data_IF_802218926468
#
_entry.id   IF_802218926468
#
_cell.length_a   1.000
_cell.length_b   1.000
_cell.length_c   1.000
_cell.angle_alpha   90.00
_cell.angle_beta   90.00
_cell.angle_gamma   90.00
#
_symmetry.space_group_name_H-M   'P 1'
#
loop_
_entity.id
_entity.type
_entity.pdbx_description
1 polymer ?
#
# COMPACT_ATOMS: atom_id res chain seq x y z
N UNK A 1 -36.52 17.86 2.69
CA UNK A 1 -34.99 16.88 2.31
C UNK A 1 -35.52 15.58 1.26
N UNK A 2 -35.38 15.99 0.18
CA UNK A 2 -35.70 15.15 -1.37
C UNK A 2 -35.61 13.34 -0.95
N UNK A 3 -36.15 12.76 -0.45
CA UNK A 3 -35.89 11.52 -0.62
C UNK A 3 -35.64 10.78 -1.69
N UNK A 4 -34.73 10.39 -2.08
CA UNK A 4 -34.17 9.48 -3.14
C UNK A 4 -34.19 8.36 -3.22
N UNK A 5 -36.11 8.35 -4.30
CA UNK A 5 -37.00 7.40 -4.76
C UNK A 5 -35.78 6.61 -4.90
N UNK A 6 -35.85 4.89 -4.38
CA UNK A 6 -35.42 3.92 -4.53
C UNK A 6 -35.70 2.82 -5.39
N UNK A 7 -35.77 2.47 -6.62
CA UNK A 7 -36.37 1.49 -7.38
C UNK A 7 -35.82 -0.08 -7.10
N UNK A 8 -36.19 -1.11 -7.26
CA UNK A 8 -35.77 -2.38 -6.92
C UNK A 8 -35.76 -2.39 -8.71
N UNK A 9 -34.26 -2.94 -9.17
CA UNK A 9 -33.95 -3.60 -10.34
C UNK A 9 -35.11 -4.47 -11.02
N UNK A 10 -35.20 -5.75 -9.94
CA UNK A 10 -35.99 -7.12 -10.33
C UNK A 10 -37.30 -7.03 -10.57
N UNK A 11 -38.10 -6.50 -9.73
CA UNK A 11 -39.41 -5.89 -10.13
C UNK A 11 -39.78 -4.07 -10.28
N UNK A 12 -39.25 -3.43 -10.50
CA UNK A 12 -39.33 -2.13 -10.33
C UNK A 12 -39.96 -1.74 -9.52
N UNK A 13 -40.69 -1.61 -8.46
CA UNK A 13 -41.39 -1.50 -7.54
C UNK A 13 -40.56 -0.10 -6.81
N UNK A 14 -41.12 1.28 -7.12
CA UNK A 14 -40.86 2.47 -6.54
C UNK A 14 -41.54 2.87 -5.05
N UNK A 15 -40.54 2.91 -4.04
CA UNK A 15 -40.60 3.04 -2.73
C UNK A 15 -40.75 4.49 -2.77
N UNK A 16 -42.12 4.72 -2.71
CA UNK A 16 -43.07 6.07 -2.66
C UNK A 16 -43.46 5.16 -1.06
N UNK A 17 -43.24 6.51 0.19
CA UNK A 17 -43.75 6.04 1.25
C UNK A 17 -45.16 5.89 1.58
N UNK A 18 -45.38 5.11 2.90
CA UNK A 18 -44.82 4.67 4.20
C UNK A 18 -44.87 3.39 4.29
N UNK A 19 -44.92 2.25 3.28
CA UNK A 19 -44.96 0.98 3.49
C UNK A 19 -43.60 0.41 3.31
N UNK A 20 -43.12 0.05 4.04
CA UNK A 20 -41.45 -0.50 4.12
C UNK A 20 -41.41 -1.65 3.55
N UNK A 21 -41.24 -1.39 2.34
CA UNK A 21 -40.84 -2.82 1.40
C UNK A 21 -39.04 -3.35 0.96
N UNK A 22 -38.75 -2.19 1.34
CA UNK A 22 -36.94 -1.87 1.45
C UNK A 22 -36.20 -1.62 3.17
N UNK A 23 -36.54 -2.65 3.51
CA UNK A 23 -35.73 -2.95 4.59
C UNK A 23 -34.53 -3.58 4.57
N UNK A 24 -33.38 -3.03 5.29
CA UNK A 24 -32.02 -3.67 5.33
C UNK A 24 -31.33 -4.09 4.07
N UNK A 25 -31.30 -3.43 2.91
CA UNK A 25 -31.31 -3.90 1.62
C UNK A 25 -32.15 -5.06 0.87
N UNK A 26 -33.63 -5.74 1.09
CA UNK A 26 -33.96 -6.39 0.94
C UNK A 26 -35.15 -5.85 0.22
N UNK A 27 -35.94 -6.26 -1.50
CA UNK A 27 -37.24 -5.81 -1.37
C UNK A 27 -37.96 -6.86 -0.98
N UNK A 28 -38.99 -6.66 -0.26
CA UNK A 28 -39.87 -7.31 0.77
C UNK A 28 -41.24 -8.14 -0.24
N UNK A 29 -41.13 -7.67 -1.74
CA UNK A 29 -42.24 -7.66 -2.58
C UNK A 29 -41.48 -9.29 -3.55
N UNK A 30 -40.32 -8.86 -3.96
CA UNK A 30 -39.53 -10.35 -4.55
C UNK A 30 -38.38 -10.90 -4.10
N UNK A 31 -38.15 -10.93 -2.46
CA UNK A 31 -37.42 -11.06 -1.85
C UNK A 31 -35.90 -11.49 -2.42
N UNK A 32 -35.90 -10.94 -2.84
CA UNK A 32 -34.36 -10.93 -3.97
C UNK A 32 -33.65 -9.30 -3.37
N UNK A 33 -32.26 -9.52 -3.04
CA UNK A 33 -31.04 -8.78 -2.39
C UNK A 33 -30.75 -8.02 -3.43
N UNK A 34 -31.73 -6.25 -3.37
CA UNK A 34 -31.65 -5.90 -4.01
C UNK A 34 -30.21 -4.46 -4.09
N UNK A 35 -29.35 -4.44 -3.37
CA UNK A 35 -27.81 -4.57 -3.46
C UNK A 35 -26.92 -5.62 -3.30
N UNK A 36 -26.12 -5.95 -4.30
CA UNK A 36 -24.67 -6.51 -4.41
C UNK A 36 -23.56 -5.59 -3.32
N UNK A 37 -23.93 -6.59 -1.90
CA UNK A 37 -23.24 -5.54 -0.80
C UNK A 37 -21.86 -6.15 -1.23
N UNK A 38 -21.56 -4.92 -1.68
CA UNK A 38 -19.73 -4.72 -1.61
C UNK A 38 -19.86 -5.06 -0.80
N UNK A 39 -18.89 -6.44 0.02
CA UNK A 39 -18.13 -6.66 1.26
C UNK A 39 -17.46 -5.40 1.75
N UNK A 40 -18.03 -5.04 2.19
CA UNK A 40 -17.30 -4.57 3.71
C UNK A 40 -15.87 -5.16 3.88
N UNK A 41 -14.76 -5.33 2.80
CA UNK A 41 -13.33 -5.66 3.48
C UNK A 41 -12.99 -4.88 4.88
N UNK A 42 -13.35 -4.96 5.79
CA UNK A 42 -13.18 -4.85 6.55
C UNK A 42 -11.57 -5.15 6.78
N UNK A 43 -10.87 -4.11 6.47
CA UNK A 43 -9.47 -3.80 6.40
C UNK A 43 -8.70 -4.25 7.62
N UNK A 44 -7.98 -5.96 8.06
CA UNK A 44 -7.72 -6.18 9.33
C UNK A 44 -6.32 -5.44 9.44
N UNK A 45 -6.80 -4.54 10.72
CA UNK A 45 -6.01 -3.73 11.38
C UNK A 45 -4.49 -3.88 11.73
N UNK A 46 -4.09 -5.29 11.62
CA UNK A 46 -2.40 -5.80 11.23
C UNK A 46 -2.41 -5.19 9.87
N UNK A 47 -2.45 -5.21 8.55
CA UNK A 47 -2.43 -5.23 7.68
C UNK A 47 -1.39 -3.06 7.45
N UNK A 48 -1.79 -2.14 7.84
CA UNK A 48 -1.86 -0.79 7.98
C UNK A 48 -0.59 -1.20 9.04
N UNK A 49 -0.65 -1.58 10.19
CA UNK A 49 0.20 -1.85 10.78
C UNK A 49 1.38 -2.39 10.55
N UNK A 50 1.55 -3.68 9.72
CA UNK A 50 2.92 -4.34 9.49
C UNK A 50 3.59 -3.41 8.42
N UNK A 51 2.78 -2.49 7.39
CA UNK A 51 3.21 -1.55 6.68
C UNK A 51 3.81 -0.49 7.44
N UNK A 52 3.46 -0.11 8.40
CA UNK A 52 4.09 1.39 9.31
C UNK A 52 5.70 0.40 9.66
N UNK A 53 5.72 -0.09 10.51
CA UNK A 53 6.56 -0.90 11.57
C UNK A 53 7.66 -1.14 9.90
N UNK A 54 7.37 -1.68 8.70
CA UNK A 54 8.01 -1.85 7.75
C UNK A 54 9.15 -0.52 7.33
N UNK A 55 7.94 0.44 7.06
CA UNK A 55 8.39 1.96 7.05
C UNK A 55 9.36 2.12 8.06
N UNK A 56 9.14 2.21 8.73
CA UNK A 56 10.04 2.91 10.19
C UNK A 56 11.30 1.99 10.11
N UNK A 57 11.41 0.56 9.53
CA UNK A 57 12.60 0.05 9.48
C UNK A 57 13.41 0.72 8.37
N UNK A 58 12.64 0.98 7.42
CA UNK A 58 13.70 1.33 6.22
C UNK A 58 14.12 2.53 6.82
N UNK A 59 12.83 3.83 7.14
CA UNK A 59 13.95 5.09 7.80
C UNK A 59 15.12 4.62 8.79
N UNK A 60 14.86 3.42 9.81
CA UNK A 60 15.86 3.63 10.54
C UNK A 60 16.77 2.97 9.97
N UNK A 61 17.01 2.04 8.96
CA UNK A 61 18.35 1.90 8.20
C UNK A 61 19.11 2.78 7.40
N UNK A 62 17.83 3.54 6.80
CA UNK A 62 18.62 5.04 6.37
C UNK A 62 19.40 5.88 7.34
N UNK A 63 18.74 6.02 8.50
CA UNK A 63 19.34 7.02 9.77
C UNK A 63 20.96 6.33 10.00
N UNK A 64 20.52 4.87 10.40
CA UNK A 64 22.04 4.30 11.11
C UNK A 64 22.57 3.97 9.67
N UNK A 65 22.83 4.33 8.14
CA UNK A 65 23.72 4.37 6.98
C UNK A 65 24.41 5.29 7.24
N UNK A 66 23.70 6.34 7.23
CA UNK A 66 24.16 7.45 6.94
C UNK A 66 25.25 7.91 8.91
N UNK A 67 24.46 7.83 9.51
CA UNK A 67 25.33 7.66 11.30
C UNK A 67 26.79 7.47 11.11
N UNK A 68 26.58 6.05 11.00
CA UNK A 68 27.79 5.40 10.96
C UNK A 68 28.47 5.29 9.23
N UNK A 69 27.93 5.53 8.82
CA UNK A 69 28.62 5.46 7.11
C UNK A 69 28.92 4.80 6.38
N UNK A 70 28.52 3.60 6.97
CA UNK A 70 28.65 2.22 6.73
C UNK A 70 27.24 1.30 6.48
N UNK A 71 27.27 0.70 5.77
CA UNK A 71 26.00 -0.53 5.09
C UNK A 71 26.05 -1.65 4.44
N UNK A 72 25.45 -2.64 4.93
CA UNK A 72 24.96 -3.89 4.16
C UNK A 72 23.97 -4.14 3.50
N UNK A 73 24.17 -4.16 2.04
CA UNK A 73 23.06 -5.19 1.58
C UNK A 73 23.18 -6.42 0.97
N UNK A 74 22.10 -7.27 1.32
CA UNK A 74 22.00 -8.56 0.62
C UNK A 74 21.52 -8.60 -0.41
N UNK A 75 21.88 -9.67 -1.46
CA UNK A 75 21.10 -9.54 -2.85
C UNK A 75 21.05 -11.41 -2.43
N UNK A 76 19.78 -11.71 -2.88
CA UNK A 76 19.45 -12.98 -3.27
C UNK A 76 19.12 -13.32 -4.47
N UNK A 77 20.24 -14.32 -5.09
CA UNK A 77 20.45 -14.39 -6.07
C UNK A 77 19.74 -16.39 -6.17
N UNK A 78 19.86 -17.23 -6.96
CA UNK A 78 19.60 -18.33 -7.41
C UNK A 78 20.35 -19.10 -7.22
N UNK A 79 20.08 -19.22 -5.46
CA UNK A 79 21.97 -20.55 -5.69
C UNK A 79 23.08 -20.09 -4.31
N UNK A 80 23.37 -18.69 -4.18
CA UNK A 80 24.05 -18.22 -3.38
C UNK A 80 23.85 -16.67 -3.26
N UNK A 81 23.72 -16.43 -2.31
CA UNK A 81 23.70 -14.74 -1.38
C UNK A 81 24.75 -13.94 -1.84
N UNK A 82 24.74 -12.87 -2.07
CA UNK A 82 26.08 -12.39 -2.17
C UNK A 82 25.94 -11.20 -1.48
N UNK A 83 26.79 -10.83 -0.46
CA UNK A 83 26.50 -9.69 0.66
C UNK A 83 27.80 -8.46 0.21
N UNK A 84 27.18 -7.05 -0.28
CA UNK A 84 28.01 -6.07 -0.65
C UNK A 84 28.00 -5.41 1.00
N UNK A 85 29.15 -4.66 1.02
CA UNK A 85 29.44 -4.06 1.99
C UNK A 85 29.65 -2.35 1.37
N UNK A 86 28.95 -1.39 1.86
CA UNK A 86 29.39 -0.08 1.18
C UNK A 86 30.17 1.12 2.32
N UNK A 87 30.78 1.58 2.21
CA UNK A 87 31.44 2.67 3.01
C UNK A 87 31.82 4.28 2.70
N UNK A 88 31.52 4.90 3.66
CA UNK A 88 31.96 6.26 2.73
C UNK A 88 31.17 7.28 1.88
N UNK A 89 31.10 7.44 0.83
CA UNK A 89 30.60 7.96 0.05
C UNK A 89 29.23 6.78 -0.81
N UNK A 90 29.81 5.78 -0.82
CA UNK A 90 29.44 4.57 -1.19
C UNK A 90 28.12 4.03 -1.40
N UNK A 91 27.32 4.55 0.20
CA UNK A 91 26.11 4.84 0.89
C UNK A 91 25.20 5.51 0.37
N UNK A 92 25.54 6.98 -0.82
CA UNK A 92 24.65 6.88 -0.99
C UNK A 92 23.55 6.33 -1.87
N UNK A 93 23.90 5.39 -2.75
CA UNK A 93 22.73 4.31 -3.57
C UNK A 93 21.92 3.81 -2.40
N UNK A 94 22.71 2.76 -1.69
CA UNK A 94 21.68 2.57 -0.45
C UNK A 94 21.00 3.28 0.35
N UNK A 95 21.23 4.52 0.83
CA UNK A 95 20.53 5.10 1.53
C UNK A 95 19.35 5.75 0.77
N UNK A 96 19.73 5.92 -0.55
CA UNK A 96 18.38 6.64 -1.14
C UNK A 96 17.70 5.90 -1.53
N UNK A 97 17.98 4.58 -1.68
CA UNK A 97 17.26 2.80 -2.03
C UNK A 97 15.89 2.99 -1.01
N UNK A 98 16.77 3.37 0.46
CA UNK A 98 16.06 2.80 1.74
C UNK A 98 14.80 3.97 1.76
N UNK A 99 15.08 5.28 1.47
CA UNK A 99 14.44 6.36 1.53
C UNK A 99 13.32 6.35 0.85
N UNK A 100 13.42 5.44 -0.58
CA UNK A 100 12.54 5.21 -1.68
C UNK A 100 11.65 3.98 -1.39
N UNK A 101 12.07 3.14 -0.31
CA UNK A 101 10.89 1.97 0.29
C UNK A 101 10.50 2.33 1.43
N UNK A 102 10.72 3.61 2.26
CA UNK A 102 10.09 3.95 3.37
C UNK A 102 9.11 4.38 2.86
N UNK A 103 9.26 5.62 1.60
CA UNK A 103 7.99 6.32 1.42
C UNK A 103 6.78 5.63 0.59
N UNK A 104 7.29 4.34 -0.13
CA UNK A 104 6.31 2.91 -0.27
C UNK A 104 5.44 2.57 1.06
N UNK A 105 6.06 2.27 1.59
CA UNK A 105 5.61 1.75 2.63
C UNK A 105 4.71 2.37 3.73
N UNK A 106 5.26 3.97 3.59
CA UNK A 106 4.03 4.80 4.34
C UNK A 106 2.83 5.40 3.09
N UNK A 107 3.23 5.47 2.07
CA UNK A 107 2.40 5.73 1.19
C UNK A 107 1.30 4.69 0.82
N UNK A 108 1.59 3.37 1.20
CA UNK A 108 0.35 2.19 1.39
C UNK A 108 -0.07 1.86 2.57
N UNK A 109 0.91 2.34 4.02
CA UNK A 109 -0.01 2.88 5.15
C UNK A 109 -1.02 3.71 5.25
N UNK A 110 -1.06 5.03 4.32
CA UNK A 110 -1.85 6.22 4.41
C UNK A 110 -2.95 5.37 3.22
N UNK A 111 -2.72 4.82 1.69
CA UNK A 111 -3.56 4.51 1.52
C UNK A 111 -4.64 3.38 1.80
N UNK A 112 -4.46 2.64 2.78
CA UNK A 112 -5.23 2.07 3.73
C UNK A 112 -6.08 2.95 4.52
N UNK A 113 -5.26 4.29 5.39
CA UNK A 113 -6.29 4.51 6.41
C UNK A 113 -7.28 5.67 5.27
N UNK A 114 -6.98 6.06 4.32
CA UNK A 114 -7.48 7.11 3.48
C UNK A 114 -9.02 6.56 3.05
N UNK A 115 -10.02 7.31 3.55
CA UNK A 115 -11.38 7.06 2.88
C UNK A 115 -11.99 7.39 1.62
N UNK A 116 -11.07 8.53 1.21
CA UNK A 116 -10.96 9.36 0.15
C UNK A 116 -10.46 8.30 -1.53
N UNK A 117 -11.24 8.39 -2.42
CA UNK A 117 -11.17 7.35 -3.92
C UNK A 117 -10.41 8.05 -4.21
N UNK A 118 -8.89 8.72 -3.90
CA UNK A 118 -7.94 9.13 -4.88
C UNK A 118 -7.00 7.86 -4.74
N UNK A 119 -7.26 6.79 -5.72
CA UNK A 119 -6.18 5.72 -5.74
C UNK A 119 -5.46 5.98 -6.62
N UNK A 120 -5.63 6.77 -7.13
CA UNK A 120 -4.50 6.89 -8.92
C UNK A 120 -3.23 7.57 -8.44
N UNK A 121 -3.78 8.78 -7.47
CA UNK A 121 -2.27 8.98 -7.21
C UNK A 121 -1.51 8.36 -6.17
N UNK A 122 -2.21 7.44 -5.05
CA UNK A 122 -1.27 6.57 -4.71
C UNK A 122 -0.42 5.63 -4.89
N UNK A 123 -0.97 4.99 -6.58
CA UNK A 123 -0.77 4.03 -7.04
C UNK A 123 0.37 4.81 -8.37
N UNK A 124 0.82 6.17 -8.37
CA UNK A 124 1.79 6.61 -9.15
C UNK A 124 2.74 7.00 -8.30
N UNK A 125 2.44 7.22 -7.26
CA UNK A 125 3.70 7.81 -6.24
C UNK A 125 4.22 6.52 -6.03
N UNK A 126 3.60 5.33 -5.68
CA UNK A 126 4.06 4.06 -5.34
C UNK A 126 4.32 3.17 -6.44
N UNK A 127 4.40 3.26 -7.43
CA UNK A 127 5.18 3.00 -8.60
C UNK A 127 6.59 3.74 -9.31
N UNK A 128 6.30 4.95 -8.86
CA UNK A 128 7.58 5.71 -8.74
C UNK A 128 8.99 5.48 -8.22
N UNK A 129 8.46 5.61 -6.87
CA UNK A 129 9.16 5.31 -5.60
C UNK A 129 9.63 3.90 -5.72
N UNK A 130 9.05 2.69 -6.38
CA UNK A 130 9.56 1.60 -6.47
C UNK A 130 10.27 1.22 -7.63
N UNK A 131 9.88 2.50 -8.48
CA UNK A 131 10.79 2.24 -9.87
C UNK A 131 12.47 2.65 -9.44
N UNK A 132 12.21 3.96 -8.83
CA UNK A 132 13.51 4.62 -8.57
C UNK A 132 14.34 3.90 -7.15
N UNK A 133 13.55 3.43 -6.48
CA UNK A 133 14.16 2.61 -5.18
C UNK A 133 14.81 1.44 -6.25
N UNK A 134 14.57 0.65 -6.80
CA UNK A 134 14.79 -0.31 -7.18
C UNK A 134 16.18 0.04 -8.23
N UNK A 135 16.26 1.04 -9.11
CA UNK A 135 17.22 1.66 -9.66
C UNK A 135 18.35 1.70 -8.97
N UNK A 136 18.38 2.47 -8.24
CA UNK A 136 19.04 2.63 -6.27
C UNK A 136 20.18 1.41 -6.03
N UNK A 137 18.85 0.49 -6.00
CA UNK A 137 19.54 -0.66 -5.08
C UNK A 137 19.98 -1.58 -5.68
N UNK A 138 20.12 -1.83 -7.47
CA UNK A 138 20.41 -2.47 -8.30
C UNK A 138 21.70 -1.77 -8.97
N UNK A 139 21.85 0.01 -9.35
CA UNK A 139 22.99 0.34 -9.02
C UNK A 139 24.39 0.77 -8.05
N UNK A 140 23.84 0.45 -6.67
CA UNK A 140 24.47 0.25 -5.55
C UNK A 140 25.40 -0.98 -5.94
N UNK A 141 24.95 -2.36 -6.36
CA UNK A 141 25.80 -2.80 -6.68
C UNK A 141 27.49 -2.59 -7.20
N UNK A 142 27.73 -1.75 -8.44
CA UNK A 142 28.95 -0.98 -8.73
C UNK A 142 29.52 -0.54 -7.89
N UNK A 143 29.31 0.10 -6.74
CA UNK A 143 29.96 0.85 -5.63
C UNK A 143 30.03 -0.13 -4.50
N UNK A 144 29.46 -1.49 -4.02
CA UNK A 144 29.68 -2.09 -3.19
C UNK A 144 31.07 -3.22 -2.96
N UNK A 145 31.85 -3.14 -2.15
CA UNK A 145 32.66 -4.33 -2.27
C UNK A 145 31.66 -5.29 -1.60
N UNK A 146 32.32 -6.55 -1.97
CA UNK A 146 31.59 -8.16 -2.17
C UNK A 146 32.17 -8.94 -0.86
N UNK A 147 31.53 -9.02 0.26
CA UNK A 147 32.00 -10.30 1.16
C UNK A 147 31.36 -11.28 1.28
N UNK A 148 32.45 -12.07 1.04
CA UNK A 148 32.25 -13.13 0.59
C UNK A 148 30.99 -14.50 1.45
#
# INVERSE_FOLDING_TARGET
MKSKEKTCKNCQVMNSAPLVEIKNGRCYACRKIVHEKTPDKKISLLAPVTLGAISLYFLMLSISSVYFQYTTILYMGRGRSKTYEFTGVAIIFPVLSFIMFFIVFLTLTLACYDKRKEKITYIKVVARSLFFGFVFHTGAIFFGERVS
#
